data_IF_781704969231
#
_entry.id   IF_781704969231
#
_cell.length_a   1.000
_cell.length_b   1.000
_cell.length_c   1.000
_cell.angle_alpha   90.00
_cell.angle_beta   90.00
_cell.angle_gamma   90.00
#
_symmetry.space_group_name_H-M   'P 1'
#
loop_
_entity.id
_entity.type
_entity.pdbx_description
1 polymer ?
#
# COMPACT_ATOMS: atom_id res chain seq x y z
N UNK A 1 -0.10 -22.95 10.69
CA UNK A 1 -0.54 -21.07 10.65
C UNK A 1 -1.57 -21.50 9.72
N UNK A 2 -2.51 -21.19 9.40
CA UNK A 2 -3.72 -21.54 8.37
C UNK A 2 -3.15 -20.32 7.07
N UNK A 3 -3.44 -20.56 6.36
CA UNK A 3 -3.51 -19.59 4.89
C UNK A 3 -4.89 -19.45 4.83
N UNK A 4 -4.65 -17.55 5.34
CA UNK A 4 -5.67 -17.05 5.02
C UNK A 4 -5.85 -16.06 4.32
N UNK A 5 -6.60 -16.16 2.97
CA UNK A 5 -6.19 -15.23 1.68
C UNK A 5 -6.92 -13.77 1.62
N UNK A 6 -7.42 -13.04 3.58
CA UNK A 6 -7.59 -12.02 3.76
C UNK A 6 -5.99 -11.05 4.11
N UNK A 7 -6.58 -9.89 3.52
CA UNK A 7 -5.43 -8.70 3.94
C UNK A 7 -5.87 -7.63 4.44
N UNK A 8 -5.30 -6.60 4.29
CA UNK A 8 -5.90 -5.40 5.16
C UNK A 8 -4.75 -4.42 4.61
N UNK A 9 -5.16 -2.97 4.55
CA UNK A 9 -4.69 -1.85 4.02
C UNK A 9 -5.06 -1.08 5.76
N UNK A 10 -4.15 -0.81 6.22
CA UNK A 10 -4.04 1.23 7.14
C UNK A 10 -4.72 2.48 6.57
N UNK A 11 -5.79 2.68 7.03
CA UNK A 11 -6.09 3.53 6.72
C UNK A 11 -6.01 4.95 8.15
N UNK A 12 -6.77 6.02 7.88
CA UNK A 12 -6.74 7.12 8.87
C UNK A 12 -7.66 6.97 9.87
N UNK A 13 -7.21 6.78 10.76
CA UNK A 13 -7.61 6.11 12.18
C UNK A 13 -8.41 5.04 12.24
N UNK A 14 -8.10 4.04 11.55
CA UNK A 14 -8.73 2.96 10.83
C UNK A 14 -7.87 1.69 9.79
N UNK A 15 -8.66 0.74 9.60
CA UNK A 15 -8.02 -0.59 9.27
C UNK A 15 -9.31 -0.67 7.92
N UNK A 16 -9.25 -1.15 6.75
CA UNK A 16 -9.99 -1.86 5.83
C UNK A 16 -9.43 -3.45 5.80
N UNK A 17 -10.17 -4.07 5.67
CA UNK A 17 -9.75 -5.43 5.43
C UNK A 17 -10.96 -6.09 4.50
N UNK A 18 -10.06 -6.95 3.48
CA UNK A 18 -10.38 -7.31 2.63
C UNK A 18 -10.55 -8.94 2.61
N UNK A 19 -12.02 -9.38 2.28
CA UNK A 19 -11.83 -10.67 2.64
C UNK A 19 -12.52 -11.32 0.92
N UNK A 20 -12.75 -12.41 0.37
CA UNK A 20 -12.89 -12.68 -0.68
C UNK A 20 -13.97 -12.33 -1.61
N UNK A 21 -15.47 -11.80 -1.19
CA UNK A 21 -16.08 -11.44 -1.74
C UNK A 21 -16.80 -9.84 -1.14
N UNK A 22 -15.94 -9.48 0.20
CA UNK A 22 -16.20 -7.82 1.06
C UNK A 22 -15.28 -7.81 1.25
N UNK A 23 -15.07 -6.17 1.30
CA UNK A 23 -14.25 -4.95 2.15
C UNK A 23 -15.32 -4.59 3.33
N UNK A 24 -14.49 -4.35 4.51
CA UNK A 24 -15.08 -3.90 5.11
C UNK A 24 -13.72 -2.43 6.19
N UNK A 25 -14.67 -1.32 6.06
CA UNK A 25 -13.47 -0.27 6.37
C UNK A 25 -14.33 -0.09 8.21
N UNK A 26 -13.30 -0.11 9.07
CA UNK A 26 -13.54 0.02 9.92
C UNK A 26 -12.54 1.82 11.05
N UNK A 27 -13.55 2.63 11.42
CA UNK A 27 -12.48 3.73 11.69
C UNK A 27 -13.11 4.02 13.15
N UNK A 28 -12.06 4.66 13.92
CA UNK A 28 -12.22 5.37 15.12
C UNK A 28 -13.06 6.51 15.20
N UNK A 29 -14.00 6.98 16.23
CA UNK A 29 -14.54 7.99 15.97
C UNK A 29 -14.66 8.37 16.85
N UNK A 30 -14.17 9.13 17.71
CA UNK A 30 -13.95 9.08 19.29
C UNK A 30 -13.70 7.90 20.21
N UNK A 31 -14.90 7.47 20.86
CA UNK A 31 -15.07 6.39 21.33
C UNK A 31 -15.47 5.06 20.68
N UNK A 32 -16.22 5.53 19.50
CA UNK A 32 -17.15 4.86 18.62
C UNK A 32 -16.25 4.00 17.52
N UNK A 33 -16.68 3.59 16.99
CA UNK A 33 -16.16 2.41 15.78
C UNK A 33 -16.89 2.62 14.59
N UNK A 34 -16.95 3.27 13.41
CA UNK A 34 -17.96 3.20 12.52
C UNK A 34 -17.40 2.15 11.71
N UNK A 35 -17.94 1.76 11.02
CA UNK A 35 -17.76 0.02 9.86
C UNK A 35 -18.59 0.29 8.45
N UNK A 36 -18.21 0.38 7.78
CA UNK A 36 -18.60 0.62 6.45
C UNK A 36 -18.36 -0.67 5.38
N UNK A 37 -19.59 -1.79 5.37
CA UNK A 37 -19.45 -3.01 4.58
C UNK A 37 -19.91 -3.07 3.45
N UNK A 38 -18.89 -3.30 1.85
CA UNK A 38 -19.39 -3.84 0.94
C UNK A 38 -19.06 -4.47 -0.13
N UNK A 39 -20.16 -5.31 -0.47
CA UNK A 39 -19.72 -6.39 -1.58
C UNK A 39 -18.64 -5.98 -2.42
N UNK A 40 -17.69 -6.99 -2.58
CA UNK A 40 -16.78 -6.49 -4.11
C UNK A 40 -15.99 -7.38 -4.51
N UNK A 41 -17.02 -7.63 -5.43
CA UNK A 41 -16.58 -9.03 -6.36
C UNK A 41 -15.01 -8.32 -7.08
N UNK A 42 -13.96 -9.11 -7.09
CA UNK A 42 -12.83 -8.91 -7.45
C UNK A 42 -12.96 -9.04 -9.35
N UNK A 43 -11.91 -7.65 -9.59
CA UNK A 43 -11.31 -7.70 -11.26
C UNK A 43 -11.46 -9.12 -11.76
N UNK A 44 -10.61 -10.00 -11.04
CA UNK A 44 -10.03 -11.03 -11.76
C UNK A 44 -11.50 -12.51 -11.37
N UNK A 45 -12.15 -12.21 -10.67
CA UNK A 45 -13.24 -13.05 -10.72
C UNK A 45 -14.70 -12.48 -11.53
N UNK A 46 -14.64 -11.78 -12.15
CA UNK A 46 -14.89 -10.93 -13.51
C UNK A 46 -15.01 -11.38 -14.68
N UNK A 47 -13.55 -11.57 -15.01
CA UNK A 47 -13.22 -12.07 -16.55
C UNK A 47 -11.97 -13.44 -16.01
N UNK A 48 -12.47 -14.24 -16.47
CA UNK A 48 -10.82 -15.84 -17.09
C UNK A 48 -9.82 -14.72 -17.39
N UNK A 49 -10.21 -13.82 -18.37
CA UNK A 49 -8.52 -12.96 -18.54
C UNK A 49 -8.09 -12.28 -17.69
N UNK A 50 -8.22 -11.73 -16.76
CA UNK A 50 -7.94 -11.13 -16.25
C UNK A 50 -7.37 -12.01 -14.89
N UNK A 51 -7.45 -13.49 -14.40
CA UNK A 51 -7.27 -14.38 -13.75
C UNK A 51 -6.06 -15.51 -14.28
N UNK A 52 -5.28 -14.78 -15.84
CA UNK A 52 -4.14 -15.37 -16.66
C UNK A 52 -2.83 -15.10 -15.27
N UNK A 53 -1.63 -16.24 -15.38
CA UNK A 53 -0.74 -15.69 -14.74
C UNK A 53 -0.26 -14.92 -15.19
N UNK A 54 0.84 -13.76 -15.07
CA UNK A 54 1.73 -12.37 -15.51
C UNK A 54 0.65 -11.33 -15.64
N UNK A 55 -0.58 -11.65 -15.75
CA UNK A 55 -1.69 -10.42 -16.24
C UNK A 55 -2.16 -10.59 -15.19
N UNK A 56 -2.84 -11.31 -14.37
CA UNK A 56 -3.66 -11.03 -13.05
C UNK A 56 -3.15 -10.00 -11.61
N UNK A 57 -1.90 -9.79 -11.59
CA UNK A 57 -1.23 -9.06 -11.17
C UNK A 57 -1.75 -7.47 -11.27
N UNK A 58 -1.34 -7.38 -12.35
CA UNK A 58 -1.79 -6.06 -13.02
C UNK A 58 -3.27 -5.48 -12.59
N UNK A 59 -4.27 -6.51 -12.26
CA UNK A 59 -5.53 -6.51 -12.74
C UNK A 59 -5.72 -6.31 -10.68
N UNK A 60 -5.08 -7.34 -10.28
CA UNK A 60 -5.41 -6.87 -8.46
C UNK A 60 -4.60 -5.79 -7.80
N UNK A 61 -3.39 -5.49 -8.59
CA UNK A 61 -2.93 -4.27 -8.24
C UNK A 61 -4.46 -3.11 -8.30
N UNK A 62 -4.95 -2.71 -9.88
CA UNK A 62 -5.44 -1.85 -9.81
C UNK A 62 -6.74 -1.76 -8.80
N UNK A 63 -7.21 -3.47 -8.95
CA UNK A 63 -8.55 -3.65 -8.02
C UNK A 63 -8.16 -3.47 -6.31
N UNK A 64 -7.00 -3.10 -5.60
CA UNK A 64 -6.93 -2.95 -4.74
C UNK A 64 -6.25 -1.74 -4.61
N UNK A 65 -5.59 -1.16 -5.50
CA UNK A 65 -5.74 1.17 -5.78
C UNK A 65 -6.99 1.01 -5.65
N UNK A 66 -7.77 1.04 -6.16
CA UNK A 66 -8.80 1.20 -6.14
C UNK A 66 -10.18 1.46 -4.69
N UNK A 67 -10.20 0.28 -4.64
CA UNK A 67 -10.53 -0.11 -2.95
C UNK A 67 -9.58 0.74 -2.26
N UNK A 68 -8.69 0.78 -2.00
CA UNK A 68 -7.68 1.44 -1.00
C UNK A 68 -7.70 2.79 -0.81
N UNK A 69 -7.90 3.59 -2.19
CA UNK A 69 -8.40 5.07 -2.46
C UNK A 69 -9.63 5.27 -1.92
N UNK A 70 -10.73 4.42 -2.34
CA UNK A 70 -11.95 4.82 -1.37
C UNK A 70 -12.05 4.60 -0.06
N UNK A 71 -11.25 3.34 0.45
CA UNK A 71 -11.25 3.52 1.84
C UNK A 71 -10.50 4.97 2.67
N UNK A 72 -9.37 4.77 1.92
CA UNK A 72 -8.75 6.08 2.78
C UNK A 72 -9.69 7.41 2.34
N UNK A 73 -10.55 7.53 1.43
CA UNK A 73 -11.40 8.82 0.99
C UNK A 73 -12.35 8.70 2.28
N UNK A 74 -13.03 7.68 2.60
CA UNK A 74 -14.12 7.34 3.09
C UNK A 74 -14.07 7.54 4.78
N UNK A 75 -12.46 6.98 5.20
CA UNK A 75 -11.63 7.62 6.68
C UNK A 75 -11.68 8.99 6.74
N UNK A 76 -10.74 9.60 5.79
CA UNK A 76 -10.77 11.25 5.25
C UNK A 76 -12.07 11.79 5.89
N UNK A 77 -12.70 11.74 5.09
CA UNK A 77 -14.44 12.40 5.17
C UNK A 77 -15.07 12.46 6.65
N UNK A 78 -14.90 11.09 7.60
CA UNK A 78 -15.40 10.35 8.94
C UNK A 78 -14.59 11.62 9.75
N UNK A 79 -13.46 11.24 9.56
CA UNK A 79 -12.35 12.58 10.50
C UNK A 79 -12.05 14.17 10.02
N UNK A 80 -12.64 14.52 9.25
CA UNK A 80 -12.55 16.14 9.04
C UNK A 80 -14.03 16.55 9.64
N UNK A 81 -14.68 15.51 9.35
CA UNK A 81 -16.46 15.87 10.04
C UNK A 81 -16.29 16.23 11.61
N UNK A 82 -15.03 15.79 12.46
CA UNK A 82 -14.91 15.62 13.67
C UNK A 82 -14.14 17.11 14.04
N UNK A 83 -13.05 17.64 12.94
CA UNK A 83 -12.94 18.74 12.90
C UNK A 83 -13.19 19.83 12.56
N UNK A 84 -14.15 20.08 12.01
CA UNK A 84 -15.31 20.76 11.76
C UNK A 84 -15.52 22.28 12.92
N UNK A 85 -14.88 21.85 13.91
CA UNK A 85 -15.42 22.45 15.15
C UNK A 85 -13.69 23.50 15.48
N UNK A 86 -12.62 23.06 14.74
CA UNK A 86 -11.48 23.89 14.74
C UNK A 86 -11.32 24.84 12.83
N UNK A 87 -11.91 25.28 12.71
CA UNK A 87 -12.11 26.05 11.33
C UNK A 87 -10.89 27.42 11.47
N UNK A 88 -9.54 27.04 10.86
CA UNK A 88 -8.51 28.16 11.00
C UNK A 88 -8.88 29.30 10.09
N UNK A 89 -8.55 30.77 11.13
CA UNK A 89 -8.86 31.91 10.67
C UNK A 89 -8.85 32.19 8.94
N UNK A 90 -7.49 30.98 8.54
CA UNK A 90 -7.11 31.18 7.26
C UNK A 90 -8.18 30.47 6.11
N UNK A 91 -8.97 29.49 6.68
CA UNK A 91 -9.67 28.77 5.94
C UNK A 91 -11.42 29.34 5.85
N UNK A 92 -11.96 30.22 6.97
CA UNK A 92 -12.41 30.71 6.97
C UNK A 92 -12.65 32.58 6.04
N UNK A 93 -11.13 32.69 5.97
CA UNK A 93 -10.81 33.79 5.02
C UNK A 93 -10.73 33.38 3.19
N UNK A 94 -10.93 32.44 3.05
CA UNK A 94 -10.60 31.51 1.84
C UNK A 94 -11.54 30.97 1.52
N UNK A 95 -12.48 30.73 2.17
CA UNK A 95 -14.05 30.13 2.11
C UNK A 95 -14.81 31.35 1.63
N UNK A 96 -14.69 33.02 2.26
CA UNK A 96 -14.64 33.90 1.80
C UNK A 96 -14.98 34.89 1.17
N UNK A 97 -13.62 34.27 0.36
CA UNK A 97 -12.63 34.90 -0.96
C UNK A 97 -13.46 34.14 -2.13
N UNK A 98 -13.54 32.75 -1.81
CA UNK A 98 -13.29 32.39 -2.96
C UNK A 98 -15.25 31.17 -3.52
N UNK A 99 -15.55 30.95 -2.15
CA UNK A 99 -16.65 30.17 -1.53
C UNK A 99 -17.20 28.98 -1.81
N UNK A 100 -18.17 28.20 -1.74
CA UNK A 100 -18.27 27.14 -1.66
C UNK A 100 -17.27 26.27 -2.70
N UNK A 101 -16.65 26.57 -3.94
CA UNK A 101 -15.85 25.51 -4.56
C UNK A 101 -15.01 25.21 -4.23
N UNK A 102 -14.36 26.76 -3.05
CA UNK A 102 -13.20 26.10 -2.73
C UNK A 102 -12.52 24.68 -2.09
N UNK A 103 -12.87 24.03 -1.62
CA UNK A 103 -12.73 23.00 -1.08
C UNK A 103 -12.20 21.79 -1.89
N UNK A 104 -13.01 21.94 -3.35
CA UNK A 104 -12.70 21.19 -4.29
C UNK A 104 -11.29 21.62 -5.18
N UNK A 105 -11.42 23.21 -5.04
CA UNK A 105 -10.11 23.51 -5.66
C UNK A 105 -8.88 23.17 -5.20
N UNK A 106 -8.91 23.86 -3.91
CA UNK A 106 -7.79 22.95 -2.98
C UNK A 106 -7.27 21.96 -2.99
N UNK A 107 -8.49 20.78 -3.29
CA UNK A 107 -8.34 19.71 -3.25
C UNK A 107 -7.65 19.18 -4.85
N UNK A 108 -7.85 19.40 -5.45
CA UNK A 108 -7.31 19.10 -7.18
C UNK A 108 -5.84 19.97 -7.24
N UNK A 109 -6.09 20.40 -6.72
CA UNK A 109 -4.64 21.49 -7.16
C UNK A 109 -3.72 20.68 -6.23
N UNK A 110 -3.78 20.60 -4.68
CA UNK A 110 -2.94 19.37 -4.16
C UNK A 110 -2.83 18.08 -4.51
N UNK A 111 -3.46 17.90 -5.05
CA UNK A 111 -3.61 16.27 -6.41
C UNK A 111 -2.55 16.64 -7.12
N UNK A 112 -3.22 17.37 -7.65
CA UNK A 112 -2.52 17.97 -8.64
C UNK A 112 -0.69 18.33 -8.75
N UNK A 113 -0.04 18.88 -7.50
CA UNK A 113 0.86 19.22 -6.83
C UNK A 113 1.81 18.24 -6.00
N UNK A 114 1.35 17.50 -5.42
CA UNK A 114 1.54 16.13 -5.08
C UNK A 114 1.88 14.73 -6.28
N UNK A 115 1.17 15.10 -7.34
CA UNK A 115 1.81 14.25 -8.25
C UNK A 115 2.97 14.68 -9.30
N UNK A 116 2.93 16.04 -9.49
CA UNK A 116 3.89 16.50 -10.28
C UNK A 116 5.85 16.41 -9.13
N UNK A 117 5.11 16.84 -8.24
CA UNK A 117 6.08 16.50 -7.17
C UNK A 117 6.60 15.07 -7.03
N UNK A 118 6.01 13.81 -7.34
CA UNK A 118 5.99 12.46 -7.37
C UNK A 118 6.48 12.10 -8.53
N UNK A 119 6.28 13.05 -9.73
CA UNK A 119 6.64 12.59 -10.69
C UNK A 119 8.64 12.83 -10.71
N UNK A 120 8.67 14.28 -10.23
CA UNK A 120 9.85 15.13 -10.08
C UNK A 120 11.09 14.25 -9.49
N UNK A 121 10.63 13.71 -8.06
CA UNK A 121 11.38 13.33 -7.01
C UNK A 121 11.67 11.53 -7.86
N UNK A 122 10.45 10.71 -8.10
CA UNK A 122 10.59 9.43 -8.28
C UNK A 122 10.75 8.95 -9.59
N UNK A 123 10.84 9.98 -10.40
CA UNK A 123 10.98 9.27 -12.24
C UNK A 123 12.11 10.35 -12.73
N UNK A 124 11.76 11.57 -12.72
CA UNK A 124 12.86 12.82 -13.21
C UNK A 124 14.55 12.80 -12.33
N UNK A 125 13.90 12.90 -11.28
CA UNK A 125 15.68 13.52 -10.21
C UNK A 125 16.50 11.94 -10.60
N UNK A 126 16.02 11.01 -10.20
CA UNK A 126 17.04 9.50 -10.45
C UNK A 126 17.54 9.75 -11.63
N UNK A 127 16.65 10.09 -12.82
CA UNK A 127 17.09 9.69 -14.26
C UNK A 127 18.16 10.67 -14.36
N UNK A 128 18.54 12.37 -13.95
CA UNK A 128 18.80 13.03 -13.98
C UNK A 128 19.87 13.10 -13.36
N UNK A 129 19.99 12.51 -12.30
CA UNK A 129 21.19 11.97 -11.46
C UNK A 129 22.26 10.83 -12.25
N UNK A 130 21.27 9.97 -12.74
CA UNK A 130 21.84 8.55 -13.42
C UNK A 130 22.35 9.54 -14.52
N UNK A 131 22.35 10.23 -15.33
CA UNK A 131 22.68 10.83 -16.51
C UNK A 131 23.96 11.04 -16.83
N UNK A 132 24.66 11.68 -15.25
CA UNK A 132 25.79 12.45 -14.69
C UNK A 132 26.63 10.93 -15.04
N UNK A 133 26.50 9.42 -14.72
CA UNK A 133 27.31 8.39 -14.95
C UNK A 133 27.48 8.48 -16.33
N UNK A 134 27.05 8.93 -17.68
CA UNK A 134 27.76 8.72 -19.11
C UNK A 134 29.18 9.20 -19.00
N UNK A 135 29.98 10.48 -17.86
CA UNK A 135 31.03 10.73 -17.95
C UNK A 135 31.97 10.04 -17.54
N UNK A 136 31.69 8.55 -16.58
CA UNK A 136 32.38 7.34 -16.58
C UNK A 136 31.94 6.15 -16.93
N UNK A 137 30.85 6.42 -17.76
CA UNK A 137 30.38 4.66 -18.70
C UNK A 137 29.70 4.99 -19.83
N UNK A 138 30.11 4.49 -21.04
CA UNK A 138 29.05 4.47 -21.63
C UNK A 138 27.96 3.14 -21.92
N UNK A 139 28.05 2.31 -21.03
CA UNK A 139 27.55 1.29 -20.89
C UNK A 139 26.04 1.36 -19.88
N UNK A 140 25.17 1.81 -20.66
CA UNK A 140 23.57 1.55 -20.46
C UNK A 140 22.91 1.04 -19.90
N UNK A 141 23.59 -0.12 -19.64
CA UNK A 141 22.79 -1.42 -18.01
C UNK A 141 23.74 -1.30 -17.01
N UNK A 142 24.58 -0.56 -16.53
CA UNK A 142 25.03 -0.41 -15.70
C UNK A 142 24.75 1.58 -15.04
N UNK A 143 24.38 2.48 -16.18
CA UNK A 143 23.74 3.35 -16.00
C UNK A 143 22.10 3.34 -15.67
N UNK A 144 21.57 2.10 -16.16
CA UNK A 144 19.87 2.00 -15.76
C UNK A 144 20.01 1.51 -14.34
N UNK A 145 20.87 0.68 -14.31
CA UNK A 145 21.09 -0.09 -12.79
C UNK A 145 21.23 0.62 -11.69
N UNK A 146 22.08 1.84 -12.00
CA UNK A 146 22.33 2.80 -10.56
C UNK A 146 21.30 3.82 -10.78
N UNK A 147 20.74 4.09 -12.35
CA UNK A 147 19.15 4.96 -11.88
C UNK A 147 18.32 3.97 -11.20
N UNK A 148 18.09 2.99 -10.87
CA UNK A 148 17.37 1.72 -10.25
C UNK A 148 17.70 1.82 -8.60
N UNK A 149 18.73 1.91 -8.44
CA UNK A 149 19.65 2.01 -7.31
C UNK A 149 19.56 3.34 -6.69
N UNK A 150 19.55 4.37 -6.83
CA UNK A 150 18.91 5.73 -6.73
C UNK A 150 17.73 5.94 -6.41
N UNK A 151 16.57 5.12 -7.18
CA UNK A 151 15.03 5.24 -6.82
C UNK A 151 14.84 4.13 -5.96
N UNK A 152 15.58 3.39 -5.86
CA UNK A 152 15.73 2.60 -4.37
C UNK A 152 16.12 3.66 -2.94
N UNK A 153 16.84 3.89 -2.94
CA UNK A 153 18.04 4.82 -1.86
C UNK A 153 17.01 6.49 -1.94
N UNK A 154 16.46 6.82 -2.73
CA UNK A 154 15.18 8.57 -2.46
C UNK A 154 14.13 7.57 -2.20
N UNK A 155 12.96 6.26 -2.63
CA UNK A 155 12.19 5.72 -1.91
C UNK A 155 12.45 5.57 -0.22
N UNK A 156 13.51 4.81 -0.02
CA UNK A 156 13.98 4.52 1.53
C UNK A 156 14.07 5.98 2.33
N UNK A 157 14.87 7.08 1.89
CA UNK A 157 14.85 8.12 2.35
C UNK A 157 13.33 9.41 2.66
N UNK A 158 12.56 8.90 1.35
CA UNK A 158 11.20 9.43 1.57
C UNK A 158 10.95 8.74 2.98
N UNK A 159 10.51 7.49 2.85
CA UNK A 159 10.15 6.74 3.82
C UNK A 159 10.39 7.12 5.48
N UNK A 160 11.61 7.25 5.32
CA UNK A 160 12.30 7.74 6.57
C UNK A 160 12.09 8.82 7.03
N UNK A 161 12.07 9.74 6.45
CA UNK A 161 12.01 11.26 6.72
C UNK A 161 10.12 11.50 6.69
N UNK A 162 8.97 10.60 6.13
CA UNK A 162 7.75 10.71 6.52
C UNK A 162 7.27 9.97 7.71
N UNK A 163 8.31 8.86 7.79
CA UNK A 163 8.09 7.83 9.15
C UNK A 163 7.85 9.05 10.58
N UNK A 164 8.35 9.95 10.26
CA UNK A 164 8.77 11.05 11.53
C UNK A 164 7.51 11.96 12.20
N UNK A 165 6.30 12.59 10.93
CA UNK A 165 5.67 12.66 10.87
C UNK A 165 4.47 12.29 12.21
N UNK A 166 3.66 12.76 12.87
CA UNK A 166 2.73 12.03 13.92
C UNK A 166 1.42 11.45 13.21
N UNK A 167 0.58 12.18 11.94
CA UNK A 167 -0.31 11.31 11.45
C UNK A 167 0.34 10.16 10.69
N UNK A 168 1.69 9.76 10.09
CA UNK A 168 1.87 8.83 9.24
C UNK A 168 2.59 7.62 10.74
N UNK A 169 2.95 7.95 11.57
CA UNK A 169 3.50 7.18 12.51
C UNK A 169 1.68 6.71 13.17
N UNK A 170 1.22 7.02 13.34
CA UNK A 170 -0.49 6.41 13.50
C UNK A 170 -0.80 5.71 12.78
N UNK A 171 -0.94 6.18 11.18
CA UNK A 171 -1.46 5.33 10.13
C UNK A 171 -0.28 4.20 10.21
N UNK A 172 1.15 3.76 10.90
CA UNK A 172 1.49 2.69 10.71
C UNK A 172 1.72 2.05 12.28
N UNK A 173 0.86 2.51 13.11
CA UNK A 173 0.70 1.64 14.30
C UNK A 173 -0.69 1.55 13.65
N UNK A 174 -1.80 1.64 13.03
CA UNK A 174 -2.69 0.49 12.39
C UNK A 174 -2.24 -0.17 11.80
N UNK A 175 -1.25 0.34 11.13
CA UNK A 175 -0.56 -1.30 10.05
C UNK A 175 -0.11 -1.85 10.98
N UNK A 176 0.30 -1.66 11.99
CA UNK A 176 0.95 -2.84 13.01
C UNK A 176 -0.91 -3.41 13.47
N UNK A 177 -1.66 -2.74 14.26
CA UNK A 177 -2.97 -3.77 14.36
C UNK A 177 -3.27 -4.58 13.37
N UNK A 178 -3.16 -3.89 11.75
CA UNK A 178 -3.89 -5.05 11.03
C UNK A 178 -2.90 -6.44 11.37
N UNK A 179 -1.84 -6.28 10.78
CA UNK A 179 -0.67 -7.67 10.64
C UNK A 179 -1.14 -8.32 11.99
N UNK A 180 -1.32 -7.68 13.16
CA UNK A 180 -1.62 -8.67 14.39
C UNK A 180 -2.85 -9.13 14.23
N UNK A 181 -3.68 -8.67 13.99
CA UNK A 181 -5.11 -9.02 13.95
C UNK A 181 -5.28 -10.33 13.01
N UNK A 182 -4.33 -10.13 11.66
CA UNK A 182 -4.21 -11.11 10.75
C UNK A 182 -3.59 -12.04 11.35
N UNK A 183 -2.70 -12.03 11.83
CA UNK A 183 -1.65 -13.22 12.67
C UNK A 183 -2.86 -14.05 13.83
N UNK A 184 -3.47 -13.05 14.43
CA UNK A 184 -3.86 -13.96 15.72
C UNK A 184 -4.89 -14.61 15.02
N UNK A 185 -6.05 -14.33 13.71
CA UNK A 185 -6.56 -15.50 12.90
C UNK A 185 -5.88 -16.39 12.00
N UNK A 186 -4.73 -16.35 11.97
CA UNK A 186 -4.09 -17.53 11.06
C UNK A 186 -3.61 -18.06 12.00
N UNK A 187 -3.11 -17.95 13.30
CA UNK A 187 -2.94 -19.18 14.44
C UNK A 187 -4.65 -19.75 15.17
N UNK A 188 -5.33 -19.26 14.45
CA UNK A 188 -7.11 -19.70 14.95
C UNK A 188 -7.15 -19.63 16.57
N UNK A 189 -6.88 -18.27 17.00
CA UNK A 189 -6.88 -18.14 18.02
C UNK A 189 -8.16 -16.69 18.02
N UNK A 190 -8.73 -17.13 19.40
CA UNK A 190 -9.95 -15.68 19.31
C UNK A 190 -9.98 -14.62 18.94
N UNK A 191 -10.60 -13.56 18.13
CA UNK A 191 -10.13 -12.06 18.05
C UNK A 191 -10.20 -11.61 18.91
N UNK A 192 -9.42 -11.26 20.11
CA UNK A 192 -9.17 -10.56 21.55
C UNK A 192 -8.32 -9.55 20.80
N UNK A 193 -8.17 -8.95 21.77
CA UNK A 193 -7.28 -7.41 22.00
C UNK A 193 -5.78 -7.96 22.78
N UNK A 194 -6.24 -8.81 23.41
CA UNK A 194 -5.29 -9.95 24.01
C UNK A 194 -4.33 -10.60 23.48
N UNK A 195 -5.00 -11.51 22.35
CA UNK A 195 -4.69 -12.66 21.80
C UNK A 195 -3.95 -11.79 20.58
N UNK A 196 -4.11 -10.65 19.89
CA UNK A 196 -3.67 -10.59 18.92
C UNK A 196 -2.38 -9.54 19.00
N UNK A 197 -2.31 -8.81 20.33
CA UNK A 197 -1.11 -7.93 21.04
C UNK A 197 0.26 -8.88 21.13
N UNK A 198 -0.08 -10.12 21.31
CA UNK A 198 1.24 -10.86 21.10
C UNK A 198 1.83 -11.25 19.98
N UNK A 199 1.22 -11.05 18.76
CA UNK A 199 1.89 -11.16 17.48
C UNK A 199 2.93 -9.96 17.00
N UNK A 200 4.02 -10.56 16.02
CA UNK A 200 4.60 -9.68 15.68
C UNK A 200 4.11 -8.56 14.56
N UNK A 201 4.27 -7.19 14.31
CA UNK A 201 4.05 -6.06 13.48
C UNK A 201 4.68 -6.69 11.94
N UNK A 202 5.40 -7.57 11.71
CA UNK A 202 6.42 -8.08 10.66
C UNK A 202 5.52 -8.82 10.06
N UNK A 203 4.71 -9.02 8.92
CA UNK A 203 3.97 -10.12 7.88
C UNK A 203 4.52 -10.25 6.57
N UNK A 204 4.58 -11.30 6.38
CA UNK A 204 5.49 -12.02 5.10
C UNK A 204 4.59 -11.26 3.30
N UNK A 205 3.40 -11.24 4.16
CA UNK A 205 2.20 -10.92 3.05
C UNK A 205 1.88 -9.94 2.72
N UNK A 206 2.31 -9.11 3.80
CA UNK A 206 2.33 -7.06 3.52
C UNK A 206 2.25 -6.29 2.23
N UNK A 207 1.94 -5.65 1.42
CA UNK A 207 2.25 -4.87 0.42
C UNK A 207 3.57 -4.28 0.27
N UNK A 208 3.92 -4.13 1.77
CA UNK A 208 5.74 -3.53 1.67
C UNK A 208 6.80 -4.34 1.10
N UNK A 209 6.13 -5.62 1.21
CA UNK A 209 7.02 -6.78 0.67
C UNK A 209 6.74 -6.76 -0.66
N UNK A 210 5.60 -6.81 -1.26
CA UNK A 210 5.28 -6.60 -2.68
C UNK A 210 5.74 -5.07 -3.36
N UNK A 211 6.33 -4.13 -2.61
CA UNK A 211 6.97 -3.08 -2.66
C UNK A 211 8.02 -3.72 -3.69
N UNK A 212 8.88 -3.84 -2.53
CA UNK A 212 10.60 -4.18 -2.45
C UNK A 212 10.49 -4.83 -3.86
N UNK A 213 9.58 -6.33 -4.17
CA UNK A 213 9.52 -6.96 -4.95
C UNK A 213 9.56 -6.09 -6.15
N UNK A 214 8.42 -5.25 -6.59
CA UNK A 214 8.15 -4.68 -7.66
C UNK A 214 9.35 -3.45 -7.71
N UNK A 215 10.11 -2.60 -6.76
CA UNK A 215 11.24 -2.16 -7.07
C UNK A 215 12.70 -2.84 -7.85
N UNK A 216 12.57 -4.27 -7.29
CA UNK A 216 13.73 -5.09 -7.62
C UNK A 216 13.79 -5.43 -9.09
N UNK A 217 12.39 -6.32 -9.20
CA UNK A 217 12.02 -6.34 -10.95
C UNK A 217 12.47 -5.39 -12.00
N UNK A 218 11.55 -4.36 -10.88
CA UNK A 218 11.85 -3.21 -11.83
C UNK A 218 13.25 -2.31 -12.93
N UNK A 219 14.41 -3.03 -11.79
CA UNK A 219 15.68 -2.56 -12.19
C UNK A 219 15.88 -3.76 -12.50
N UNK A 220 15.59 -4.62 -12.85
CA UNK A 220 15.97 -5.90 -13.71
C UNK A 220 15.30 -5.81 -14.71
N UNK A 221 14.21 -5.62 -14.81
CA UNK A 221 13.44 -5.15 -17.02
C UNK A 221 14.08 -3.93 -16.95
N UNK A 222 14.16 -2.83 -16.63
CA UNK A 222 14.74 -1.43 -16.91
C UNK A 222 15.89 -1.43 -17.13
N UNK A 223 16.69 -2.69 -16.58
CA UNK A 223 18.60 -2.40 -16.79
C UNK A 223 18.72 -2.39 -18.70
N UNK A 224 18.00 -3.32 -19.07
CA UNK A 224 18.18 -4.08 -20.10
C UNK A 224 17.56 -3.19 -21.38
N UNK A 225 16.87 -1.57 -20.96
CA UNK A 225 16.17 -0.89 -22.04
C UNK A 225 17.62 0.20 -22.51
N UNK A 226 17.57 0.48 -23.85
CA UNK A 226 18.26 1.49 -24.33
C UNK A 226 18.32 3.15 -23.36
N UNK A 227 18.75 4.18 -23.62
CA UNK A 227 19.21 4.98 -22.93
C UNK A 227 18.28 6.53 -24.14
N UNK A 228 17.56 5.91 -24.56
CA UNK A 228 16.93 7.30 -25.73
C UNK A 228 16.49 8.86 -24.47
N UNK A 229 15.68 9.16 -25.21
CA UNK A 229 15.14 10.67 -25.28
C UNK A 229 14.39 10.69 -23.71
N UNK A 230 14.44 11.64 -22.75
CA UNK A 230 13.69 11.70 -21.33
C UNK A 230 11.93 11.24 -21.54
N UNK A 231 11.37 11.35 -23.03
CA UNK A 231 10.27 11.49 -22.85
C UNK A 231 9.75 9.77 -23.25
N UNK A 232 10.50 8.97 -24.29
CA UNK A 232 10.62 8.18 -24.73
C UNK A 232 10.85 6.68 -23.82
N UNK A 233 11.57 7.49 -22.47
CA UNK A 233 11.96 6.33 -21.55
C UNK A 233 10.87 6.40 -20.46
N UNK A 234 10.20 7.90 -20.14
CA UNK A 234 8.97 7.93 -19.28
C UNK A 234 7.89 6.88 -19.65
N UNK A 235 7.70 6.78 -21.43
CA UNK A 235 6.77 6.30 -21.93
C UNK A 235 6.91 4.65 -21.70
N UNK A 236 7.65 4.18 -22.15
CA UNK A 236 8.36 3.24 -22.04
C UNK A 236 8.43 2.10 -20.90
N UNK A 237 8.84 3.06 -19.46
CA UNK A 237 8.40 2.91 -18.38
C UNK A 237 6.82 2.71 -18.18
N UNK A 238 5.88 3.75 -18.51
CA UNK A 238 5.04 3.40 -18.21
C UNK A 238 3.99 2.12 -18.80
N UNK A 239 4.48 2.07 -19.82
CA UNK A 239 4.13 0.37 -20.97
C UNK A 239 4.57 -0.55 -20.44
N UNK A 240 5.59 -0.66 -19.66
CA UNK A 240 5.94 -1.72 -19.02
C UNK A 240 5.57 -1.78 -17.68
N UNK A 241 4.49 -1.00 -16.41
CA UNK A 241 4.44 -1.21 -15.34
C UNK A 241 3.59 -2.47 -15.56
N UNK A 242 2.72 -2.64 -16.29
CA UNK A 242 1.94 -4.10 -16.50
C UNK A 242 2.56 -5.29 -16.36
N UNK A 243 3.71 -5.12 -17.18
CA UNK A 243 4.49 -6.60 -16.87
C UNK A 243 5.71 -6.67 -15.52
N UNK A 244 5.75 -5.43 -14.80
CA UNK A 244 6.59 -5.18 -13.66
C UNK A 244 5.48 -5.88 -12.39
N UNK A 245 4.23 -5.20 -12.94
CA UNK A 245 3.80 -5.48 -12.09
C UNK A 245 2.52 -7.51 -11.81
N UNK A 246 2.69 -7.49 -13.64
CA UNK A 246 2.51 -9.10 -13.35
C UNK A 246 3.67 -9.72 -12.70
N UNK A 247 4.85 -9.84 -13.22
CA UNK A 247 6.15 -10.36 -12.80
C UNK A 247 6.36 -10.32 -11.28
N UNK A 248 5.80 -9.58 -10.49
CA UNK A 248 6.31 -8.98 -9.04
C UNK A 248 5.08 -10.11 -8.50
N UNK A 249 3.59 -9.85 -8.72
CA UNK A 249 3.07 -10.47 -7.95
C UNK A 249 2.65 -12.16 -8.47
N UNK A 250 3.56 -12.78 -9.49
CA UNK A 250 3.93 -14.35 -8.99
C UNK A 250 4.95 -14.58 -8.08
N UNK A 251 5.61 -13.62 -8.21
CA UNK A 251 6.98 -14.16 -6.95
C UNK A 251 6.23 -13.47 -5.58
N UNK A 252 5.28 -12.76 -5.11
CA UNK A 252 4.88 -12.65 -4.10
C UNK A 252 4.17 -13.88 -3.96
N UNK A 253 3.20 -14.39 -4.75
CA UNK A 253 1.96 -15.29 -4.61
C UNK A 253 3.19 -16.83 -4.19
N UNK A 254 4.29 -16.91 -5.17
CA UNK A 254 4.84 -17.72 -5.07
C UNK A 254 5.83 -17.63 -3.38
N UNK A 255 6.17 -16.73 -2.99
CA UNK A 255 6.50 -16.82 -1.67
C UNK A 255 5.78 -16.77 -0.62
N UNK A 256 4.34 -16.55 -0.49
CA UNK A 256 3.61 -17.03 -0.05
C UNK A 256 3.15 -18.21 -0.09
N UNK A 257 3.36 -19.04 -0.72
CA UNK A 257 3.35 -20.79 -1.31
C UNK A 257 4.51 -21.27 -0.28
N UNK A 258 5.52 -20.83 -0.79
CA UNK A 258 6.48 -21.46 -0.12
C UNK A 258 7.05 -21.02 1.16
N UNK A 259 7.80 -22.02 1.47
CA UNK A 259 8.46 -22.69 2.81
C UNK A 259 10.44 -22.21 2.53
N UNK A 260 10.60 -22.55 1.18
CA UNK A 260 11.63 -22.74 1.06
C UNK A 260 12.46 -21.46 1.29
N UNK A 261 13.63 -21.41 2.02
CA UNK A 261 14.50 -20.58 3.09
C UNK A 261 15.37 -19.79 1.81
N UNK A 262 15.58 -19.79 0.46
CA UNK A 262 15.69 -19.50 -0.30
C UNK A 262 14.86 -18.22 -0.46
N UNK A 263 13.87 -18.75 -0.87
CA UNK A 263 12.54 -17.46 -0.98
C UNK A 263 12.12 -16.47 -0.05
N UNK A 264 12.29 -16.84 1.46
CA UNK A 264 12.17 -16.64 2.83
C UNK A 264 13.32 -15.58 2.73
N UNK A 265 14.63 -15.67 2.62
CA UNK A 265 15.83 -15.05 2.21
C UNK A 265 15.99 -13.60 1.32
N UNK A 266 15.09 -14.21 0.02
CA UNK A 266 14.82 -12.82 -0.94
C UNK A 266 13.83 -11.95 -0.31
N UNK A 267 12.78 -12.01 0.34
CA UNK A 267 11.84 -11.73 0.74
C UNK A 267 12.58 -10.54 1.98
N UNK A 268 12.95 -11.32 2.74
CA UNK A 268 13.55 -11.11 3.53
C UNK A 268 13.96 -9.26 3.87
N UNK A 269 14.37 -8.72 2.90
CA UNK A 269 14.37 -6.91 3.00
C UNK A 269 13.38 -6.52 2.97
N UNK A 270 12.23 -6.92 2.22
CA UNK A 270 10.43 -6.60 2.64
C UNK A 270 9.70 -6.75 3.39
N UNK A 271 10.68 -7.73 4.66
CA UNK A 271 10.21 -7.41 5.64
C UNK A 271 10.97 -6.29 6.76
N UNK A 272 12.20 -5.96 6.22
CA UNK A 272 12.62 -5.20 6.98
C UNK A 272 12.30 -3.81 6.54
N UNK A 273 11.51 -3.38 5.80
CA UNK A 273 11.13 -1.98 5.35
C UNK A 273 10.12 -2.15 6.29
N UNK A 274 9.13 -3.21 6.69
CA UNK A 274 8.10 -3.24 7.22
C UNK A 274 8.61 -2.67 9.01
N UNK A 275 9.72 -2.54 9.38
CA UNK A 275 10.37 -1.73 10.65
C UNK A 275 10.29 -0.48 10.36
N UNK A 276 9.87 0.30 9.00
CA UNK A 276 10.04 1.50 9.06
C UNK A 276 8.42 2.03 8.52
N UNK A 277 7.76 0.83 7.97
CA UNK A 277 6.33 1.02 7.70
C UNK A 277 5.17 0.68 8.85
N UNK A 278 5.45 -0.02 9.84
CA UNK A 278 4.46 -0.64 11.53
C UNK A 278 5.62 0.18 12.37
N UNK A 279 4.40 0.29 13.30
CA UNK A 279 4.60 0.76 14.84
C UNK A 279 3.94 -0.06 15.45
N UNK A 280 4.19 -0.20 16.72
CA UNK A 280 2.97 -1.00 17.96
C UNK A 280 2.07 -0.20 17.99
N UNK A 281 1.01 -0.76 18.14
CA UNK A 281 -0.17 -0.27 18.27
C UNK A 281 -0.70 -0.35 19.62
N UNK A 282 -1.71 0.55 20.18
CA UNK A 282 -2.62 0.46 21.26
C UNK A 282 -3.33 -0.54 21.20
N UNK A 283 -4.26 -0.68 22.25
CA UNK A 283 -5.22 -1.81 22.65
C UNK A 283 -6.88 -0.95 21.20
N UNK A 284 -6.73 0.29 21.13
CA UNK A 284 -7.83 0.96 20.56
C UNK A 284 -8.04 0.43 19.19
N UNK A 285 -6.57 0.83 18.49
CA UNK A 285 -6.52 0.83 17.58
C UNK A 285 -6.32 -0.84 17.02
N UNK A 286 -5.63 -2.50 17.67
CA UNK A 286 -6.51 -3.21 18.08
C UNK A 286 -7.56 -3.75 17.80
N UNK A 287 -8.70 -3.14 18.81
CA UNK A 287 -9.74 -3.09 18.54
C UNK A 287 -10.51 -2.88 16.75
N UNK A 288 -10.36 -1.76 16.52
CA UNK A 288 -10.58 -1.51 14.93
C UNK A 288 -10.06 -2.43 13.90
N UNK A 289 -8.72 -2.56 13.89
CA UNK A 289 -8.41 -3.89 13.51
C UNK A 289 -9.46 -5.03 13.29
N UNK A 290 -9.46 -5.43 14.73
CA UNK A 290 -10.80 -6.61 15.01
C UNK A 290 -11.81 -6.36 14.15
N UNK A 291 -12.53 -5.63 14.42
CA UNK A 291 -14.00 -5.15 14.48
C UNK A 291 -13.91 -5.29 12.72
N UNK A 292 -12.84 -4.67 11.93
CA UNK A 292 -12.87 -4.20 10.74
C UNK A 292 -12.69 -6.48 10.06
N UNK A 293 -12.15 -7.03 10.54
CA UNK A 293 -11.20 -8.05 10.51
C UNK A 293 -12.74 -9.36 10.48
N UNK A 294 -13.41 -9.17 11.61
CA UNK A 294 -14.65 -9.73 11.84
C UNK A 294 -15.92 -9.97 11.30
N UNK A 295 -15.95 -8.13 10.71
CA UNK A 295 -16.43 -7.76 9.67
C UNK A 295 -16.85 -8.74 8.48
N UNK A 296 -15.28 -8.67 7.92
CA UNK A 296 -15.23 -9.51 6.80
C UNK A 296 -15.62 -10.96 6.58
N UNK A 297 -15.35 -11.58 7.64
CA UNK A 297 -15.35 -12.76 8.33
C UNK A 297 -17.00 -13.34 8.09
N UNK A 298 -17.63 -12.62 9.10
CA UNK A 298 -19.43 -12.87 9.18
C UNK A 298 -19.77 -12.97 7.74
N UNK A 299 -19.41 -12.45 6.54
CA UNK A 299 -19.83 -12.71 5.08
C UNK A 299 -19.52 -14.47 4.30
N UNK A 300 -18.57 -14.61 4.88
CA UNK A 300 -17.99 -16.15 4.74
C UNK A 300 -18.29 -17.23 5.26
N UNK A 301 -19.68 -16.50 5.89
CA UNK A 301 -20.59 -17.98 6.25
C UNK A 301 -19.30 -19.18 7.29
N UNK A 302 -18.59 -18.72 8.10
CA UNK A 302 -17.93 -20.01 8.70
C UNK A 302 -17.65 -21.12 8.15
N UNK A 303 -17.39 -20.16 6.87
CA UNK A 303 -17.10 -21.74 5.48
C UNK A 303 -15.11 -21.80 5.95
N UNK A 304 -14.81 -23.09 6.85
CA UNK A 304 -13.59 -23.60 6.47
C UNK A 304 -12.76 -23.56 5.42
N UNK A 305 -11.51 -22.58 5.53
CA UNK A 305 -10.76 -22.25 4.59
C UNK A 305 -9.99 -23.34 4.01
N UNK A 306 -10.71 -24.00 2.64
CA UNK A 306 -10.15 -24.81 1.93
C UNK A 306 -8.96 -24.36 1.23
N UNK A 307 -7.68 -24.39 1.74
CA UNK A 307 -6.31 -23.85 1.46
C UNK A 307 -6.09 -23.88 -0.29
N UNK A 308 -6.46 -22.71 -1.20
CA UNK A 308 -6.00 -22.77 -2.65
C UNK A 308 -4.61 -22.93 -3.11
#
# INVERSE_FOLDING_TARGET
MKKTDIGGQAVIEGVMMRGHNSVATAVRKGDEIIIKKEYVKPLTKRNKFFSLPFIRGTFALFDSLIVGIKSLTYSAELFEEEDEENISKFDSFLQKVFGDKLDDVLMYFSVAISLILSIVIFFIGPTYVADYMKLFTKNTIVINFVEGLLRVVIFLLYLVLISQMKDIKRIFEYHGAEHKAIYCLEHEEELTVENARKYTTLHPRCGTNFLFIVMTVSIIVFSFLKWPTLYIRILSRILLLPVVAGISYEIIKLAGRSDNKIIAAFVYPGLLLQKLTTREPDDNQLEVAIASLKSVLEDEGGQEFESI
#
